data_IF_520574420804
#
_entry.id   IF_520574420804
#
_cell.length_a   1.000
_cell.length_b   1.000
_cell.length_c   1.000
_cell.angle_alpha   90.00
_cell.angle_beta   90.00
_cell.angle_gamma   90.00
#
_symmetry.space_group_name_H-M   'P 1'
#
loop_
_entity.id
_entity.type
_entity.pdbx_description
1 polymer ?
#
# COMPACT_ATOMS: atom_id res chain seq x y z
N UNK A 1 15.21 11.91 -4.23
CA UNK A 1 14.07 11.14 -3.55
C UNK A 1 13.71 10.47 -2.00
N UNK A 2 13.33 11.63 -1.63
CA UNK A 2 13.32 11.12 -0.28
C UNK A 2 11.21 10.49 0.16
N UNK A 3 11.63 9.49 0.74
CA UNK A 3 10.87 8.43 0.91
C UNK A 3 9.94 8.99 2.25
N UNK A 4 8.70 8.87 2.77
CA UNK A 4 7.84 8.29 4.49
C UNK A 4 7.38 7.08 4.26
N UNK A 5 7.05 6.49 4.76
CA UNK A 5 6.98 5.26 5.07
C UNK A 5 5.99 4.88 6.46
N UNK A 6 4.70 4.66 5.97
CA UNK A 6 3.63 4.52 7.46
C UNK A 6 2.51 3.10 6.99
N UNK A 7 2.04 2.62 7.81
CA UNK A 7 1.32 1.49 7.93
C UNK A 7 0.11 1.11 8.40
N UNK A 8 -0.87 0.16 8.55
CA UNK A 8 -1.34 -0.02 9.98
C UNK A 8 -2.19 1.01 10.37
N UNK A 9 -2.99 1.86 10.30
CA UNK A 9 -4.03 2.98 10.70
C UNK A 9 -4.53 2.36 11.50
N UNK A 10 -5.68 1.44 10.82
CA UNK A 10 -6.87 1.18 11.36
C UNK A 10 -7.69 1.98 12.14
N UNK A 11 -7.98 3.17 11.21
CA UNK A 11 -8.77 4.01 11.46
C UNK A 11 -10.11 3.60 11.71
N UNK A 12 -10.40 3.96 12.55
CA UNK A 12 -12.42 3.68 13.58
C UNK A 12 -12.23 2.07 14.27
N UNK A 13 -10.54 1.77 14.57
CA UNK A 13 -11.14 1.01 15.54
C UNK A 13 -11.21 1.42 16.74
N UNK A 14 -11.64 0.16 17.58
CA UNK A 14 -12.28 0.29 18.77
C UNK A 14 -11.21 -0.93 19.64
N UNK A 15 -10.99 0.05 21.29
CA UNK A 15 -10.24 -1.13 22.38
C UNK A 15 -10.74 -1.09 22.84
N UNK A 16 -11.25 -2.57 23.76
CA UNK A 16 -12.50 -2.08 24.78
C UNK A 16 -13.41 -1.73 25.03
N UNK A 17 -13.99 -1.54 23.61
CA UNK A 17 -15.18 -0.98 23.24
C UNK A 17 -15.12 1.04 23.39
N UNK A 18 -14.27 1.14 23.29
CA UNK A 18 -13.97 2.49 23.27
C UNK A 18 -13.52 2.66 22.11
N UNK A 19 -13.93 3.98 20.94
CA UNK A 19 -13.33 4.57 20.22
C UNK A 19 -12.13 5.06 20.10
N UNK A 20 -11.12 4.70 19.33
CA UNK A 20 -9.93 5.48 19.12
C UNK A 20 -9.62 7.00 18.37
N UNK A 21 -10.70 7.30 18.07
CA UNK A 21 -10.92 8.11 17.04
C UNK A 21 -9.60 9.62 17.44
N UNK A 22 -9.85 9.60 19.05
CA UNK A 22 -8.84 11.06 19.54
C UNK A 22 -7.32 10.48 19.42
N UNK A 23 -6.78 9.23 19.42
CA UNK A 23 -5.24 8.95 19.38
C UNK A 23 -5.24 9.11 17.81
N UNK A 24 -6.14 8.22 16.89
CA UNK A 24 -5.59 8.69 15.05
C UNK A 24 -5.91 10.07 14.95
N UNK A 25 -6.48 11.24 15.41
CA UNK A 25 -6.47 12.59 15.15
C UNK A 25 -5.31 12.91 16.10
N UNK A 26 -4.81 12.68 16.75
CA UNK A 26 -3.42 12.95 17.52
C UNK A 26 -2.28 12.09 16.24
N UNK A 27 -2.27 11.70 15.74
CA UNK A 27 -1.01 10.47 14.84
C UNK A 27 -1.46 11.49 13.63
N UNK A 28 -2.51 11.66 12.85
CA UNK A 28 -2.57 12.26 11.86
C UNK A 28 -1.94 13.76 11.77
N UNK A 29 -2.24 14.46 12.94
CA UNK A 29 -2.01 15.73 13.21
C UNK A 29 -0.20 15.47 13.22
N UNK A 30 0.29 14.59 13.93
CA UNK A 30 1.90 14.71 13.89
C UNK A 30 2.18 14.28 12.67
N UNK A 31 1.66 13.18 11.82
CA UNK A 31 1.98 12.81 10.74
C UNK A 31 2.32 14.41 9.75
N UNK A 32 1.28 15.27 10.08
CA UNK A 32 0.82 16.54 9.36
C UNK A 32 2.24 17.28 9.24
N UNK A 33 2.58 17.37 10.81
CA UNK A 33 3.54 17.77 10.98
C UNK A 33 4.98 17.37 10.42
N UNK A 34 5.17 16.52 10.35
CA UNK A 34 6.17 14.97 9.84
C UNK A 34 6.79 15.59 8.52
N UNK A 35 5.15 15.33 7.49
CA UNK A 35 5.76 15.99 6.34
C UNK A 35 5.56 17.28 6.15
N UNK A 36 5.49 18.47 6.90
CA UNK A 36 5.96 19.82 6.79
C UNK A 36 7.12 20.07 7.31
N UNK A 37 7.58 19.45 8.02
CA UNK A 37 9.10 19.41 9.00
C UNK A 37 9.97 18.49 7.91
N UNK A 38 9.81 17.59 7.03
CA UNK A 38 11.00 17.21 6.82
C UNK A 38 10.53 16.61 4.80
N UNK A 39 9.76 17.65 4.16
CA UNK A 39 9.37 17.78 3.12
C UNK A 39 9.68 16.61 1.70
N UNK A 40 8.80 15.18 2.53
CA UNK A 40 9.63 14.12 1.58
C UNK A 40 8.27 14.25 0.59
N UNK A 41 9.10 13.71 -0.96
CA UNK A 41 8.68 13.86 -2.65
C UNK A 41 7.71 12.57 -2.10
N UNK A 42 7.62 11.72 -1.72
CA UNK A 42 6.32 10.61 -1.64
C UNK A 42 6.02 10.15 0.08
N UNK A 43 4.69 9.99 0.13
CA UNK A 43 4.57 9.13 1.28
C UNK A 43 3.79 8.12 0.87
N UNK A 44 4.34 6.81 1.15
CA UNK A 44 3.59 5.66 1.20
C UNK A 44 2.96 5.15 2.67
N UNK A 45 1.86 4.81 2.29
CA UNK A 45 0.72 3.81 3.20
C UNK A 45 0.84 2.66 3.01
N UNK A 46 1.01 1.40 3.51
CA UNK A 46 1.37 0.11 3.12
C UNK A 46 -0.25 -0.42 4.12
N UNK A 47 -1.11 -0.23 3.54
CA UNK A 47 -2.35 -0.84 3.86
C UNK A 47 -2.72 -0.66 5.32
N UNK A 48 -3.92 -1.55 5.53
CA UNK A 48 -4.52 -1.37 6.42
C UNK A 48 -4.92 0.07 7.50
N UNK A 49 -5.58 0.71 6.18
CA UNK A 49 -5.96 2.16 6.51
C UNK A 49 -6.87 2.33 7.50
N UNK A 50 -8.26 0.98 7.14
CA UNK A 50 -9.18 1.31 7.90
C UNK A 50 -9.16 -0.54 8.73
N UNK A 51 -9.55 -0.16 9.97
CA UNK A 51 -9.74 -1.60 10.38
C UNK A 51 -10.76 -2.62 10.56
N UNK A 52 -11.71 -1.66 9.16
CA UNK A 52 -12.96 -2.97 8.79
C UNK A 52 -13.00 -2.35 7.26
N UNK A 53 -13.89 -3.94 6.65
CA UNK A 53 -13.90 -3.50 4.90
C UNK A 53 -14.87 -2.59 5.17
N UNK A 54 -16.08 -1.90 6.25
CA UNK A 54 -16.97 -1.33 6.18
C UNK A 54 -16.82 0.07 7.11
N UNK A 55 -15.48 0.78 7.24
CA UNK A 55 -15.38 1.52 8.06
C UNK A 55 -16.39 2.79 8.17
N UNK A 56 -16.25 3.46 9.53
CA UNK A 56 -17.24 4.19 10.09
C UNK A 56 -17.51 5.37 8.81
N UNK A 57 -18.22 6.42 9.14
CA UNK A 57 -18.04 7.50 8.00
C UNK A 57 -16.77 8.28 8.43
N UNK A 58 -17.01 8.58 9.98
CA UNK A 58 -16.16 9.47 10.56
C UNK A 58 -14.57 9.07 10.40
N UNK A 59 -14.13 7.54 10.13
CA UNK A 59 -13.09 7.04 10.14
C UNK A 59 -12.68 7.42 8.51
N UNK A 60 -13.63 7.22 7.36
CA UNK A 60 -13.29 7.62 6.45
C UNK A 60 -12.88 9.33 6.03
N UNK A 61 -14.00 10.36 6.66
CA UNK A 61 -13.59 11.61 6.51
C UNK A 61 -12.53 12.13 7.36
N UNK A 62 -11.63 11.23 8.24
CA UNK A 62 -10.37 11.41 8.34
C UNK A 62 -9.10 11.78 7.71
N UNK A 63 -9.38 10.07 7.06
CA UNK A 63 -8.66 10.21 6.15
C UNK A 63 -9.14 10.93 4.76
N UNK A 64 -9.99 11.87 4.04
CA UNK A 64 -9.93 12.40 3.78
C UNK A 64 -9.16 13.84 3.74
N UNK A 65 -9.58 14.24 4.95
CA UNK A 65 -9.13 14.88 5.57
C UNK A 65 -7.60 15.59 5.80
N UNK A 66 -7.08 14.17 6.35
CA UNK A 66 -5.48 14.39 6.16
C UNK A 66 -4.68 14.47 4.80
N UNK A 67 -5.47 13.52 3.62
CA UNK A 67 -4.94 14.02 2.33
C UNK A 67 -5.18 15.29 1.51
N UNK A 68 -6.62 15.75 2.10
CA UNK A 68 -6.22 17.15 1.66
C UNK A 68 -5.39 18.29 2.38
N UNK A 69 -4.98 17.90 3.90
CA UNK A 69 -4.56 18.45 4.28
C UNK A 69 -2.98 18.70 4.10
N UNK A 70 -2.35 17.57 3.81
CA UNK A 70 -1.42 17.46 3.36
C UNK A 70 -0.74 17.94 1.90
N UNK A 71 -1.89 18.03 1.11
CA UNK A 71 -1.45 18.59 -0.44
C UNK A 71 -1.62 19.82 -0.45
N UNK A 72 -2.26 20.82 0.74
CA UNK A 72 -2.48 21.79 1.13
C UNK A 72 -1.08 22.42 1.56
N UNK A 73 -0.71 21.77 2.30
CA UNK A 73 1.00 21.51 3.11
C UNK A 73 1.81 21.82 1.92
N UNK A 74 1.73 20.82 1.06
CA UNK A 74 2.76 20.25 0.38
C UNK A 74 1.87 19.96 -1.14
N UNK A 75 2.19 20.96 -2.22
CA UNK A 75 1.17 20.49 -3.69
C UNK A 75 1.85 19.30 -4.54
N UNK A 76 3.40 19.47 -3.95
CA UNK A 76 4.18 18.45 -4.73
C UNK A 76 4.09 17.35 -3.99
N UNK A 77 3.86 16.67 -2.89
CA UNK A 77 3.80 15.60 -2.41
C UNK A 77 2.94 14.34 -2.90
N UNK A 78 3.22 13.45 -3.50
CA UNK A 78 2.81 11.76 -4.35
C UNK A 78 2.44 11.02 -3.18
N UNK A 79 0.89 11.02 -2.77
CA UNK A 79 0.54 10.14 -2.26
C UNK A 79 0.29 8.30 -2.60
N UNK A 80 0.85 7.19 -2.40
CA UNK A 80 0.90 6.29 -2.31
C UNK A 80 0.00 5.37 -1.57
N UNK A 81 -1.46 4.74 -1.45
CA UNK A 81 -1.56 3.77 -0.26
C UNK A 81 -2.05 2.84 -0.90
N UNK A 82 -2.16 1.53 -0.30
CA UNK A 82 -2.66 0.56 -0.65
C UNK A 82 -3.49 0.12 -0.34
N UNK A 83 -4.71 -1.54 -0.35
CA UNK A 83 -5.35 -1.49 0.90
C UNK A 83 -4.63 -2.87 1.77
N UNK A 84 -4.65 -2.88 3.23
CA UNK A 84 -4.57 -4.45 3.69
C UNK A 84 -5.49 -5.39 3.69
N UNK A 85 -5.30 -6.16 4.50
CA UNK A 85 -6.75 -7.10 4.57
C UNK A 85 -7.71 -6.77 5.56
N UNK A 86 -7.29 -6.16 5.95
CA UNK A 86 -8.48 -5.16 7.01
C UNK A 86 -9.58 -4.11 5.93
N UNK A 87 -8.57 -3.96 4.81
CA UNK A 87 -9.37 -2.81 3.89
C UNK A 87 -10.26 -3.34 2.68
N UNK A 88 -11.13 -2.52 2.62
CA UNK A 88 -12.39 -3.02 0.95
C UNK A 88 -11.29 -2.62 0.26
N UNK A 89 -10.75 -3.40 -0.77
CA UNK A 89 -10.09 -3.20 -2.09
C UNK A 89 -11.16 -2.07 -2.83
N UNK A 90 -11.98 -2.11 -3.30
CA UNK A 90 -12.59 -1.77 -3.97
C UNK A 90 -13.48 -0.31 -3.21
N UNK A 91 -13.73 -0.16 -2.23
CA UNK A 91 -13.87 1.11 -1.36
C UNK A 91 -12.13 1.83 -1.08
N UNK A 92 -11.30 1.67 -1.14
CA UNK A 92 -10.38 2.19 -0.91
C UNK A 92 -10.06 3.01 -2.45
N UNK A 93 -10.51 2.39 -3.61
CA UNK A 93 -10.41 2.65 -5.09
C UNK A 93 -11.32 3.55 -5.20
N UNK A 94 -12.75 3.38 -4.59
CA UNK A 94 -13.76 4.46 -4.85
C UNK A 94 -13.46 5.71 -5.44
N UNK A 95 -12.66 6.47 -4.37
CA UNK A 95 -12.55 7.93 -4.74
C UNK A 95 -11.22 8.27 -5.49
N UNK A 96 -10.40 7.20 -5.90
CA UNK A 96 -9.22 7.42 -6.87
C UNK A 96 -9.46 8.37 -7.91
N UNK A 97 -10.65 8.46 -8.60
CA UNK A 97 -10.72 9.40 -10.01
C UNK A 97 -10.64 11.29 -9.22
N UNK A 98 -11.06 11.22 -8.06
CA UNK A 98 -11.20 12.15 -7.45
C UNK A 98 -9.22 12.23 -7.04
N UNK A 99 -8.80 11.30 -5.84
CA UNK A 99 -7.67 11.45 -5.23
C UNK A 99 -6.47 11.89 -6.40
N UNK A 100 -6.45 11.34 -7.40
CA UNK A 100 -5.42 11.74 -8.79
C UNK A 100 -5.25 12.60 -8.81
N UNK A 101 -6.36 13.57 -8.81
CA UNK A 101 -6.00 15.23 -8.73
C UNK A 101 -5.52 15.80 -7.53
N UNK A 102 -5.22 15.34 -6.63
CA UNK A 102 -4.52 15.62 -5.26
C UNK A 102 -3.06 14.47 -5.93
N UNK A 103 -2.72 14.22 -6.48
CA UNK A 103 -1.38 13.15 -6.75
C UNK A 103 -1.39 12.11 -5.54
N UNK A 104 -2.74 11.29 -5.58
CA UNK A 104 -3.21 10.45 -4.28
C UNK A 104 -3.08 9.64 -5.39
N UNK A 105 -2.18 8.30 -5.33
CA UNK A 105 -2.88 6.72 -5.90
C UNK A 105 -3.22 5.94 -4.54
N UNK A 106 -4.36 5.63 -5.08
CA UNK A 106 -5.50 4.69 -3.94
C UNK A 106 -5.46 3.18 -4.55
N UNK A 107 -4.87 1.92 -4.46
CA UNK A 107 -4.85 0.73 -5.00
C UNK A 107 -5.56 0.01 -3.94
N UNK A 108 -6.05 -0.53 -4.33
CA UNK A 108 -6.57 -1.56 -3.95
C UNK A 108 -7.24 -2.95 -4.39
N UNK A 109 -7.01 -3.35 -5.40
CA UNK A 109 -6.58 -4.86 -6.20
C UNK A 109 -5.57 -5.01 -7.21
N UNK A 110 -5.36 -6.48 -7.54
CA UNK A 110 -4.89 -6.67 -8.74
C UNK A 110 -5.94 -7.16 -9.91
N UNK A 111 -5.75 -6.08 -11.19
CA UNK A 111 -6.52 -6.93 -12.08
C UNK A 111 -6.07 -7.33 -13.06
N UNK A 112 -7.08 -8.06 -13.81
CA UNK A 112 -6.65 -8.90 -15.24
C UNK A 112 -6.87 -8.55 -16.53
N UNK A 113 -6.40 -7.97 -17.32
CA UNK A 113 -6.91 -7.90 -18.73
C UNK A 113 -7.77 -9.09 -19.43
N UNK A 114 -8.07 -8.54 -20.21
CA UNK A 114 -9.39 -9.65 -20.74
C UNK A 114 -8.35 -11.08 -21.52
N UNK A 115 -6.66 -10.65 -21.59
CA UNK A 115 -5.71 -11.49 -22.33
C UNK A 115 -5.35 -12.63 -21.83
N UNK A 116 -6.19 -12.36 -20.16
CA UNK A 116 -4.97 -13.14 -18.71
C UNK A 116 -3.79 -12.31 -17.92
N UNK A 117 -3.05 -11.22 -19.10
CA UNK A 117 -2.11 -10.62 -18.70
C UNK A 117 -2.38 -9.73 -17.29
N UNK A 118 -1.55 -9.57 -16.59
CA UNK A 118 -1.76 -8.77 -15.22
C UNK A 118 -1.45 -6.92 -15.49
N UNK A 119 -2.23 -6.53 -15.30
CA UNK A 119 -2.61 -4.83 -15.70
C UNK A 119 -1.55 -4.22 -14.84
N UNK A 120 -0.15 -4.57 -15.33
CA UNK A 120 0.85 -3.83 -14.47
C UNK A 120 1.05 -2.52 -14.66
N UNK A 121 0.60 -1.81 -15.82
CA UNK A 121 0.27 0.12 -16.11
C UNK A 121 -0.45 -0.07 -15.20
N UNK A 122 -1.33 -0.12 -14.05
CA UNK A 122 -1.95 0.65 -13.21
C UNK A 122 -1.03 -0.02 -11.43
N UNK A 123 -0.48 -0.63 -11.28
CA UNK A 123 0.42 -0.89 -10.17
C UNK A 123 1.72 -0.68 -9.99
N UNK A 124 2.21 0.44 -11.46
CA UNK A 124 3.19 0.57 -11.45
C UNK A 124 3.01 2.42 -11.95
N UNK A 125 3.74 3.04 -10.68
CA UNK A 125 3.11 4.33 -10.28
C UNK A 125 4.98 5.01 -10.52
N UNK A 126 5.13 5.86 -11.15
CA UNK A 126 5.66 7.19 -11.32
C UNK A 126 6.13 7.51 -10.40
N UNK A 127 7.22 7.82 -9.50
CA UNK A 127 7.81 8.59 -8.34
C UNK A 127 8.64 9.76 -8.50
N UNK A 128 8.05 11.40 -8.84
CA UNK A 128 8.83 12.18 -9.16
C UNK A 128 9.37 12.82 -7.71
N UNK A 129 10.49 13.65 -8.26
CA UNK A 129 10.94 13.91 -6.83
C UNK A 129 10.62 15.82 -7.26
N UNK A 130 11.30 16.40 -6.04
CA UNK A 130 10.70 18.32 -5.70
C UNK A 130 11.09 18.79 -7.48
N UNK A 131 11.71 18.56 -8.25
CA UNK A 131 12.23 19.14 -9.48
C UNK A 131 10.47 18.35 -10.71
N UNK A 132 10.16 17.82 -10.31
CA UNK A 132 8.98 17.07 -10.88
C UNK A 132 9.35 15.92 -12.26
N UNK A 133 10.84 15.80 -12.35
CA UNK A 133 11.41 14.22 -12.86
C UNK A 133 11.16 13.05 -11.99
N UNK A 134 10.67 12.27 -12.91
CA UNK A 134 10.97 10.53 -12.45
C UNK A 134 12.04 9.95 -11.88
N UNK A 135 12.39 10.05 -10.73
CA UNK A 135 13.43 9.56 -10.10
C UNK A 135 13.31 8.02 -9.63
N UNK A 136 12.26 7.66 -9.65
CA UNK A 136 11.89 6.04 -9.63
C UNK A 136 10.47 5.74 -9.72
N UNK A 137 10.38 4.13 -9.58
CA UNK A 137 9.21 3.99 -9.71
C UNK A 137 8.54 3.00 -8.54
N UNK A 138 7.08 3.09 -8.33
CA UNK A 138 6.64 2.89 -7.09
C UNK A 138 5.93 1.18 -7.71
N UNK A 139 6.29 -0.34 -7.24
CA UNK A 139 5.75 -1.52 -7.47
C UNK A 139 4.56 -1.34 -6.55
N UNK A 140 3.35 -0.72 -6.63
CA UNK A 140 2.03 -0.99 -5.77
C UNK A 140 1.25 -2.27 -5.45
N UNK A 141 1.53 -2.81 -4.71
CA UNK A 141 1.00 -4.57 -4.11
C UNK A 141 0.56 -4.40 -3.27
N UNK A 142 -0.73 -4.45 -3.35
CA UNK A 142 -2.51 -4.43 -2.40
C UNK A 142 -1.99 -5.88 -1.78
N UNK A 143 -2.55 -6.26 -0.58
CA UNK A 143 -2.93 -7.62 0.10
C UNK A 143 -4.36 -8.48 -0.93
N UNK A 144 -2.87 -9.38 -1.57
CA UNK A 144 -3.70 -10.19 -2.53
C UNK A 144 -4.11 -11.28 -2.19
N UNK A 145 -5.67 -11.32 -2.30
CA UNK A 145 -6.13 -12.06 -1.79
C UNK A 145 -6.22 -13.53 -2.89
N UNK A 146 -6.64 -14.97 -2.58
CA UNK A 146 -6.88 -15.90 -3.24
C UNK A 146 -7.46 -15.89 -4.74
N UNK A 147 -8.54 -15.23 -4.57
CA UNK A 147 -9.08 -14.89 -5.65
C UNK A 147 -8.61 -14.33 -6.60
N UNK A 148 -7.81 -13.32 -5.96
CA UNK A 148 -6.88 -12.10 -7.23
C UNK A 148 -5.48 -13.20 -7.97
N UNK A 149 -5.11 -13.82 -7.39
CA UNK A 149 -4.18 -14.71 -7.74
C UNK A 149 -3.66 -16.45 -8.08
N UNK A 150 -5.24 -16.72 -7.99
CA UNK A 150 -5.24 -18.22 -8.24
C UNK A 150 -6.58 -18.33 -9.66
N UNK A 151 -6.75 -19.56 -10.37
CA UNK A 151 -7.79 -19.99 -10.94
C UNK A 151 -6.94 -20.06 -12.42
N UNK A 152 -7.81 -19.71 -13.78
CA UNK A 152 -7.04 -20.09 -15.47
C UNK A 152 -5.95 -19.78 -15.70
N UNK A 153 -5.35 -18.64 -15.02
CA UNK A 153 -4.37 -18.01 -15.51
C UNK A 153 -2.80 -18.33 -14.63
N UNK A 154 -2.93 -18.81 -13.59
CA UNK A 154 -2.24 -18.95 -12.36
C UNK A 154 -1.94 -19.86 -11.35
N UNK A 155 -3.24 -21.23 -11.75
CA UNK A 155 -3.24 -22.55 -10.98
C UNK A 155 -3.98 -22.46 -9.58
N UNK A 156 -4.02 -23.03 -8.82
CA UNK A 156 -4.84 -23.16 -7.80
C UNK A 156 -4.00 -22.79 -6.23
N UNK A 157 -2.74 -22.87 -6.57
CA UNK A 157 -1.25 -22.83 -5.88
C UNK A 157 -1.21 -21.06 -5.06
N UNK A 158 -1.64 -20.84 -4.20
CA UNK A 158 -1.70 -19.39 -3.70
C UNK A 158 -0.89 -18.63 -3.36
N UNK A 159 0.75 -19.18 -2.95
CA UNK A 159 1.92 -18.77 -3.08
C UNK A 159 2.65 -18.87 -4.19
N UNK A 160 2.22 -19.71 -5.22
CA UNK A 160 3.36 -19.45 -6.11
C UNK A 160 2.34 -18.13 -7.08
N UNK A 161 1.08 -17.92 -7.14
CA UNK A 161 0.22 -17.13 -7.59
C UNK A 161 0.67 -15.73 -7.16
N UNK A 162 1.23 -15.47 -6.04
CA UNK A 162 1.40 -14.11 -5.56
C UNK A 162 3.11 -14.32 -6.18
N UNK A 163 3.94 -15.30 -6.30
CA UNK A 163 5.22 -14.98 -6.88
C UNK A 163 5.22 -15.09 -8.23
N UNK A 164 4.33 -14.93 -8.63
CA UNK A 164 3.96 -15.13 -10.16
C UNK A 164 3.76 -13.56 -10.56
N UNK A 165 2.38 -12.76 -9.37
CA UNK A 165 2.40 -11.31 -9.53
C UNK A 165 3.70 -10.53 -9.60
N UNK A 166 4.23 -10.95 -8.38
CA UNK A 166 5.57 -10.14 -7.96
C UNK A 166 7.00 -10.43 -9.12
N UNK A 167 7.09 -11.07 -10.19
CA UNK A 167 8.18 -11.67 -10.86
C UNK A 167 7.38 -10.69 -12.14
N UNK A 168 6.15 -10.68 -12.55
CA UNK A 168 5.74 -10.04 -13.85
C UNK A 168 5.59 -8.61 -13.41
N UNK A 169 5.42 -7.88 -11.84
CA UNK A 169 5.79 -6.67 -11.84
C UNK A 169 6.73 -6.09 -11.99
N UNK A 170 7.59 -7.26 -11.37
CA UNK A 170 9.31 -6.36 -11.17
C UNK A 170 9.70 -6.32 -12.75
N UNK A 171 9.57 -7.55 -13.90
CA UNK A 171 10.03 -7.66 -14.81
C UNK A 171 9.50 -5.99 -16.26
N UNK A 172 8.08 -5.88 -15.75
CA UNK A 172 7.53 -4.60 -16.32
C UNK A 172 7.84 -3.55 -15.75
N UNK A 173 8.26 -3.24 -14.17
CA UNK A 173 9.57 -2.22 -13.65
C UNK A 173 10.69 -1.76 -14.15
N UNK A 174 11.14 -3.23 -13.96
CA UNK A 174 12.64 -3.13 -15.09
C UNK A 174 12.80 -3.27 -16.42
N UNK A 175 11.71 -3.19 -17.46
CA UNK A 175 11.76 -3.02 -19.15
C UNK A 175 11.54 -1.17 -18.58
N UNK A 176 10.38 -0.63 -17.62
CA UNK A 176 10.13 0.92 -17.85
C UNK A 176 11.17 1.68 -17.25
N UNK A 177 11.59 1.19 -16.52
CA UNK A 177 12.59 2.36 -15.57
C UNK A 177 14.08 2.27 -16.28
N UNK A 178 14.76 3.44 -16.14
CA UNK A 178 15.59 4.34 -16.65
C UNK A 178 17.14 4.03 -15.62
N UNK A 179 17.98 4.09 -16.68
CA UNK A 179 19.40 4.43 -15.53
C UNK A 179 19.63 5.22 -14.72
N UNK A 180 19.49 5.52 -13.27
CA UNK A 180 19.48 5.69 -11.98
C UNK A 180 18.32 5.93 -11.33
N UNK A 181 16.98 5.83 -11.87
CA UNK A 181 15.82 6.00 -11.21
C UNK A 181 15.85 4.36 -10.14
N UNK A 182 15.14 4.66 -9.33
CA UNK A 182 15.13 3.83 -8.04
C UNK A 182 13.63 2.95 -8.42
N UNK A 183 13.92 1.51 -8.33
CA UNK A 183 12.53 0.87 -8.01
C UNK A 183 12.00 0.67 -6.12
N UNK A 184 10.85 1.37 -6.06
CA UNK A 184 10.35 1.43 -4.57
C UNK A 184 9.33 0.10 -4.69
N UNK A 185 9.17 -0.86 -3.87
CA UNK A 185 7.70 -1.54 -3.19
C UNK A 185 7.34 -1.30 -2.22
N UNK A 186 5.91 -1.18 -2.41
CA UNK A 186 4.76 -1.12 -1.40
C UNK A 186 3.82 -2.08 -1.42
N UNK A 187 4.07 -3.23 -0.05
CA UNK A 187 3.22 -4.22 -0.50
C UNK A 187 2.94 -4.70 1.18
N UNK A 188 1.77 -4.89 1.80
CA UNK A 188 0.59 -5.58 2.45
C UNK A 188 0.90 -7.11 3.05
N UNK A 189 1.97 -7.82 3.51
CA UNK A 189 1.78 -9.15 3.38
C UNK A 189 2.79 -9.79 4.42
N UNK A 190 2.16 -11.00 4.95
CA UNK A 190 2.85 -11.59 5.95
C UNK A 190 4.06 -12.39 5.30
N UNK A 191 5.18 -11.73 5.97
CA UNK A 191 6.68 -11.82 5.87
C UNK A 191 7.62 -12.84 6.91
N UNK A 192 8.34 -13.61 5.94
CA UNK A 192 9.45 -14.63 6.96
C UNK A 192 9.95 -14.22 7.54
N UNK A 193 10.67 -14.44 8.64
CA UNK A 193 11.10 -13.91 9.75
C UNK A 193 11.21 -12.47 10.51
N UNK A 194 9.71 -12.18 10.07
CA UNK A 194 9.14 -10.76 11.18
C UNK A 194 9.00 -11.41 12.67
N UNK A 195 8.71 -10.47 13.29
CA UNK A 195 8.31 -10.55 14.95
C UNK A 195 6.80 -10.34 14.92
N UNK A 196 5.82 -11.30 15.31
CA UNK A 196 4.46 -10.99 15.42
C UNK A 196 3.95 -10.64 17.10
N UNK A 197 3.34 -9.46 17.24
CA UNK A 197 2.69 -9.40 18.53
C UNK A 197 1.99 -10.59 18.88
N UNK A 198 1.72 -11.01 20.43
CA UNK A 198 0.63 -11.93 20.29
C UNK A 198 -1.46 -11.35 20.06
N UNK A 199 -1.01 -10.06 20.78
CA UNK A 199 -2.38 -9.56 20.81
C UNK A 199 -2.66 -8.53 19.85
N UNK A 200 -2.17 -8.32 18.73
CA UNK A 200 -2.29 -7.26 18.10
C UNK A 200 -3.10 -7.84 16.69
N UNK A 201 -2.78 -8.71 15.64
CA UNK A 201 -2.98 -9.43 14.87
C UNK A 201 -4.30 -10.60 14.82
N UNK A 202 -5.16 -10.18 14.05
CA UNK A 202 -6.12 -11.02 13.76
C UNK A 202 -5.69 -12.01 12.93
N UNK A 203 -5.66 -13.26 13.68
CA UNK A 203 -4.82 -14.79 12.93
C UNK A 203 -5.89 -14.64 11.90
N UNK A 204 -5.22 -14.15 10.42
CA UNK A 204 -5.99 -14.44 9.28
C UNK A 204 -5.20 -15.80 8.94
N UNK A 205 -5.42 -17.22 8.99
CA UNK A 205 -5.09 -18.14 8.78
C UNK A 205 -6.20 -18.20 7.40
N UNK A 206 -5.69 -17.65 6.39
CA UNK A 206 -6.11 -17.64 5.43
C UNK A 206 -5.31 -19.10 4.27
N UNK A 207 -5.90 -20.21 4.68
CA UNK A 207 -5.51 -21.59 4.20
C UNK A 207 -4.14 -22.12 4.14
N UNK A 208 -3.30 -21.93 5.26
CA UNK A 208 -2.43 -22.91 5.71
C UNK A 208 -0.89 -21.85 5.07
N UNK A 209 -1.14 -19.88 4.94
CA UNK A 209 -0.32 -19.55 3.87
C UNK A 209 0.81 -19.20 4.65
N UNK A 210 1.74 -19.90 4.49
CA UNK A 210 2.91 -19.47 5.24
C UNK A 210 3.99 -17.90 4.87
N UNK A 211 4.30 -17.37 5.78
CA UNK A 211 4.85 -16.58 5.81
C UNK A 211 5.77 -16.33 4.09
N UNK A 212 5.47 -15.12 3.43
CA UNK A 212 6.63 -14.69 2.03
C UNK A 212 8.29 -14.43 2.10
N UNK A 213 8.59 -15.31 1.70
CA UNK A 213 10.21 -14.59 1.83
C UNK A 213 10.73 -13.69 1.63
N UNK A 214 11.62 -13.19 1.44
CA UNK A 214 12.18 -11.69 1.62
C UNK A 214 12.79 -11.62 0.15
N UNK A 215 13.44 -13.00 -0.40
CA UNK A 215 13.44 -12.82 -1.65
C UNK A 215 12.48 -12.55 -2.81
N UNK A 216 11.40 -12.59 -2.33
CA UNK A 216 10.10 -12.01 -3.23
C UNK A 216 10.27 -10.98 -4.32
N UNK A 217 11.09 -10.23 -3.89
CA UNK A 217 11.16 -8.90 -4.02
C UNK A 217 12.96 -8.71 -4.91
N UNK A 218 12.92 -9.63 -5.41
CA UNK A 218 14.61 -9.61 -5.76
C UNK A 218 15.56 -8.24 -5.96
N UNK A 219 16.62 -8.49 -6.54
CA UNK A 219 17.71 -7.66 -6.20
C UNK A 219 17.50 -6.11 -6.64
N UNK A 220 16.27 -6.19 -7.60
CA UNK A 220 16.60 -4.64 -8.20
C UNK A 220 15.45 -3.74 -7.55
N UNK A 221 14.84 -4.36 -6.69
CA UNK A 221 14.01 -3.14 -5.57
C UNK A 221 15.17 -2.81 -4.37
N UNK A 222 15.14 -1.28 -4.80
CA UNK A 222 16.02 -0.44 -4.38
C UNK A 222 15.28 -0.14 -2.67
N UNK A 223 14.16 -0.13 -2.03
CA UNK A 223 13.43 -0.39 -0.82
C UNK A 223 12.31 -0.90 -0.93
N UNK A 224 11.75 -1.61 0.14
CA UNK A 224 9.85 -2.34 0.49
C UNK A 224 9.79 -1.72 1.70
N UNK A 225 8.73 -1.38 1.28
CA UNK A 225 7.57 -0.71 2.31
C UNK A 225 6.77 -1.93 2.60
N UNK A 226 6.76 -2.06 3.79
CA UNK A 226 6.29 -3.11 4.34
C UNK A 226 4.62 -3.02 5.23
N UNK A 227 3.73 -3.29 5.19
CA UNK A 227 2.79 -3.22 6.81
C UNK A 227 2.43 -4.93 6.54
N UNK A 228 1.33 -5.04 7.59
CA UNK A 228 0.75 -6.23 8.12
C UNK A 228 1.23 -6.63 9.76
N UNK A 229 2.73 -6.49 9.70
CA UNK A 229 3.46 -6.97 10.93
C UNK A 229 3.25 -5.74 11.86
N UNK A 230 2.84 -6.07 13.29
CA UNK A 230 2.46 -4.94 14.57
C UNK A 230 3.63 -5.34 15.02
N UNK A 231 4.33 -4.34 15.94
CA UNK A 231 5.27 -4.33 17.47
C UNK A 231 4.45 -3.61 18.22
#
# INVERSE_FOLDING_TARGET
LRLFHTSDWHLGQNLHGQERDFEHACFLEWLLRQLALHSPDVLLIAGDIFDTVNPPVKAQERLYDFIVSAHEQQPGLTIVMIAGNHDSGSRIELPAPLMRRLRTHALGRVLWLDDGQLDSERLLLPLPDASGEIAGWCLALPFLRPAEVTGAHLGDDYLRGIGQVHEWLIAAANAKRQPGQALVAISHAHMAGGSVSEDSERSLIIGNAEALPASLFGPSISYVALGHLHK
#
